data_IF_046294109956
#
_entry.id   IF_046294109956
#
_cell.length_a   1.000
_cell.length_b   1.000
_cell.length_c   1.000
_cell.angle_alpha   90.00
_cell.angle_beta   90.00
_cell.angle_gamma   90.00
#
_symmetry.space_group_name_H-M   'P 1'
#
loop_
_entity.id
_entity.type
_entity.pdbx_description
1 polymer ?
#
# COMPACT_ATOMS: atom_id res chain seq x y z
N UNK A 1 3.04 -18.18 -11.19
CA UNK A 1 3.96 -16.97 -10.73
C UNK A 1 2.99 -16.02 -10.43
N UNK A 2 3.41 -15.21 -9.33
CA UNK A 2 3.03 -13.80 -8.80
C UNK A 2 3.35 -13.05 -9.98
N UNK A 3 2.53 -12.54 -10.70
CA UNK A 3 2.97 -11.20 -11.62
C UNK A 3 3.77 -9.95 -10.79
N UNK A 4 4.57 -9.93 -10.97
CA UNK A 4 5.72 -8.58 -9.88
C UNK A 4 5.13 -7.06 -10.47
N UNK A 5 3.95 -6.84 -10.08
CA UNK A 5 3.42 -5.65 -9.92
C UNK A 5 4.32 -4.76 -8.94
N UNK A 6 4.79 -3.35 -9.24
CA UNK A 6 5.58 -2.14 -9.33
C UNK A 6 4.51 -1.38 -8.33
N UNK A 7 4.07 -1.35 -7.20
CA UNK A 7 3.34 0.47 -6.26
C UNK A 7 3.80 1.38 -6.88
N UNK A 8 2.85 1.58 -7.84
CA UNK A 8 2.64 3.01 -8.84
C UNK A 8 2.81 4.56 -7.84
N UNK A 9 2.70 5.43 -8.52
CA UNK A 9 2.32 6.67 -7.52
C UNK A 9 1.31 7.31 -7.23
N UNK A 10 0.08 6.44 -8.00
CA UNK A 10 -1.31 6.30 -7.80
C UNK A 10 -1.49 5.35 -6.68
N UNK A 11 -0.95 4.19 -6.71
CA UNK A 11 -1.18 3.48 -5.68
C UNK A 11 -0.81 3.86 -4.61
N UNK A 12 0.01 4.64 -4.20
CA UNK A 12 0.79 4.95 -2.96
C UNK A 12 -0.06 6.69 -2.35
N UNK A 13 -0.53 7.31 -3.60
CA UNK A 13 -1.87 8.06 -3.27
C UNK A 13 -2.97 7.50 -3.00
N UNK A 14 -3.41 6.54 -3.27
CA UNK A 14 -4.88 5.66 -2.51
C UNK A 14 -4.24 4.85 -1.35
N UNK A 15 -2.86 4.48 -0.91
CA UNK A 15 -2.21 4.15 0.33
C UNK A 15 -2.62 5.37 1.16
N UNK A 16 -2.05 6.72 0.98
CA UNK A 16 -2.10 7.33 1.57
C UNK A 16 -3.48 8.01 2.02
N UNK A 17 -4.21 8.40 1.61
CA UNK A 17 -5.62 8.39 1.54
C UNK A 17 -6.57 7.74 3.07
N UNK A 18 -6.54 6.44 2.13
CA UNK A 18 -7.12 4.95 2.92
C UNK A 18 -6.69 5.14 4.24
N UNK A 19 -5.29 5.48 4.68
CA UNK A 19 -3.97 5.09 5.73
C UNK A 19 -5.10 6.48 6.50
N UNK A 20 -5.50 7.59 5.91
CA UNK A 20 -5.65 8.62 6.77
C UNK A 20 -6.91 8.66 7.18
N UNK A 21 -7.94 7.81 5.90
CA UNK A 21 -9.34 7.59 6.77
C UNK A 21 -9.40 6.29 7.34
N UNK A 22 -8.53 5.76 8.20
CA UNK A 22 -8.32 4.49 9.33
C UNK A 22 -8.81 3.17 8.90
N UNK A 23 -8.48 3.44 7.36
CA UNK A 23 -8.97 2.16 6.71
C UNK A 23 -7.75 0.93 7.11
N UNK A 24 -7.82 -0.36 7.31
CA UNK A 24 -6.71 -1.36 7.46
C UNK A 24 -5.80 -1.44 6.43
N UNK A 25 -4.29 -1.53 6.73
CA UNK A 25 -3.33 -2.22 5.60
C UNK A 25 -4.17 -3.68 4.99
N UNK A 26 -4.77 -4.78 5.73
CA UNK A 26 -5.21 -5.39 5.33
C UNK A 26 -6.07 -5.54 4.56
N UNK A 27 -6.86 -4.53 4.65
CA UNK A 27 -8.34 -4.23 3.56
C UNK A 27 -7.34 -3.03 2.58
N UNK A 28 -6.53 -2.50 2.39
CA UNK A 28 -6.02 -1.47 1.47
C UNK A 28 -5.60 -2.54 0.46
N UNK A 29 -4.33 -3.77 0.87
CA UNK A 29 -4.21 -4.54 0.21
C UNK A 29 -5.35 -5.41 -0.63
N UNK A 30 -6.03 -5.56 -0.13
CA UNK A 30 -6.98 -6.46 -0.85
C UNK A 30 -7.39 -5.31 -2.15
N UNK A 31 -7.94 -4.25 -1.97
CA UNK A 31 -8.40 -3.40 -2.50
C UNK A 31 -7.69 -3.08 -4.15
N UNK A 32 -6.37 -2.69 -3.42
CA UNK A 32 -5.04 -2.74 -4.61
C UNK A 32 -4.22 -3.74 -5.28
N UNK A 33 -5.02 -5.04 -4.98
CA UNK A 33 -4.16 -6.68 -5.23
C UNK A 33 -2.47 -6.62 -4.74
N UNK A 34 -2.30 -6.29 -3.84
CA UNK A 34 -1.37 -6.24 -3.30
C UNK A 34 -1.02 -7.22 -1.95
N UNK A 35 -0.12 -7.40 -1.79
CA UNK A 35 0.75 -8.10 -0.13
C UNK A 35 0.61 -7.26 0.73
N UNK A 36 -0.02 -7.32 2.04
CA UNK A 36 0.35 -6.49 2.85
C UNK A 36 1.59 -6.15 3.42
N UNK A 37 2.45 -7.13 3.04
CA UNK A 37 4.23 -6.56 3.38
C UNK A 37 4.54 -5.94 2.14
N UNK A 38 3.99 -5.63 0.74
CA UNK A 38 3.85 -4.71 -0.04
C UNK A 38 3.68 -3.03 0.74
N UNK A 39 2.40 -3.38 1.33
CA UNK A 39 1.97 -2.35 1.86
C UNK A 39 2.97 -1.60 3.14
N UNK A 40 2.92 -2.48 3.87
CA UNK A 40 4.22 -2.46 5.11
C UNK A 40 5.29 -1.62 4.26
N UNK A 41 6.02 -1.99 3.47
CA UNK A 41 7.40 -1.52 2.80
C UNK A 41 7.04 -0.33 2.52
N UNK A 42 5.85 0.34 1.59
CA UNK A 42 5.82 1.03 1.12
C UNK A 42 5.46 2.97 1.89
N UNK A 43 4.99 2.26 3.64
CA UNK A 43 4.44 3.23 4.33
C UNK A 43 5.94 3.01 5.27
N UNK A 44 6.36 2.04 5.35
CA UNK A 44 8.30 1.97 6.22
C UNK A 44 9.36 3.22 5.44
N UNK A 45 8.67 3.28 3.88
CA UNK A 45 9.50 4.02 3.29
C UNK A 45 9.62 5.52 3.31
N UNK A 46 7.92 5.42 3.30
CA UNK A 46 7.68 6.90 3.68
C UNK A 46 7.68 7.43 5.33
N UNK A 47 8.19 7.08 6.14
CA UNK A 47 8.46 7.04 7.69
C UNK A 47 9.93 7.29 8.07
N UNK A 48 10.75 7.82 7.17
CA UNK A 48 12.19 8.00 7.52
C UNK A 48 12.24 9.32 7.31
N UNK A 49 11.86 10.06 8.35
CA UNK A 49 12.03 11.53 8.56
C UNK A 49 12.30 11.50 9.96
#
# INVERSE_FOLDING_TARGET
MRQYSRVTYEDRCHISAWMQDGISVSEVAQHLGFNKSTIYRELQRNSST
#
